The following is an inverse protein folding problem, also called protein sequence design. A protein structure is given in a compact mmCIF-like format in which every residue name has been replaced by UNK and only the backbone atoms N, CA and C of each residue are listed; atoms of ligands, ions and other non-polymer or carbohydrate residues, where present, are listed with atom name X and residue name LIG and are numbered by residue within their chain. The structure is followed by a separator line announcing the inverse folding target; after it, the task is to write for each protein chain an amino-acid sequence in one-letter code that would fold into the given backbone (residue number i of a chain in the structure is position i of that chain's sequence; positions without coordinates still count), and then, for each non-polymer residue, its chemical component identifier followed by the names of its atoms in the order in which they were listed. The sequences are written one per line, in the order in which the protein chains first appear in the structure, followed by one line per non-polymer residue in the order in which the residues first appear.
data_IF_948183234453
#
_entry.id   IF_948183234453
#
_cell.length_a   1.000
_cell.length_b   1.000
_cell.length_c   1.000
_cell.angle_alpha   90.00
_cell.angle_beta   90.00
_cell.angle_gamma   90.00
#
_symmetry.space_group_name_H-M   'P 1'
#
loop_
_entity.id
_entity.type
_entity.pdbx_description
1 polymer ?
#
# COMPACT_ATOMS: atom_id res chain seq x y z
N UNK A 1 -1.90 9.77 24.48
CA UNK A 1 -1.18 8.87 23.71
C UNK A 1 -0.96 9.98 22.43
N UNK A 2 -1.48 10.86 22.73
CA UNK A 2 -1.39 12.20 21.44
C UNK A 2 -0.46 12.72 21.32
N UNK A 3 0.60 13.12 21.70
CA UNK A 3 2.33 13.77 22.06
C UNK A 3 2.59 13.40 20.74
N UNK A 4 3.12 11.85 20.10
CA UNK A 4 3.94 11.82 18.85
C UNK A 4 3.43 11.71 17.68
N UNK A 5 2.20 11.85 17.44
CA UNK A 5 1.92 12.02 15.92
C UNK A 5 1.33 13.27 15.54
N UNK A 6 1.87 14.28 16.43
CA UNK A 6 1.09 15.83 16.26
C UNK A 6 2.17 16.42 15.53
N UNK A 7 3.22 15.53 15.51
CA UNK A 7 4.62 16.38 14.79
C UNK A 7 4.65 15.89 13.19
N UNK A 8 4.40 14.19 12.94
CA UNK A 8 3.94 14.04 12.01
C UNK A 8 3.41 13.86 11.30
N UNK A 9 2.22 15.05 10.76
CA UNK A 9 1.23 14.63 10.11
C UNK A 9 1.11 13.24 9.09
N UNK A 10 -0.02 12.78 10.14
CA UNK A 10 -0.12 11.46 9.45
C UNK A 10 -1.54 11.12 8.91
N UNK A 11 -1.60 10.81 8.03
CA UNK A 11 -3.18 10.00 8.12
C UNK A 11 -3.25 8.24 7.48
N UNK A 12 -4.44 8.10 7.53
CA UNK A 12 -4.77 6.38 7.02
C UNK A 12 -5.27 6.36 5.87
N UNK A 13 -4.87 5.73 4.92
CA UNK A 13 -5.71 5.89 3.27
C UNK A 13 -6.41 4.59 3.18
N UNK A 14 -7.93 4.78 2.85
CA UNK A 14 -8.57 3.07 2.64
C UNK A 14 -8.88 3.25 1.61
N UNK A 15 -8.43 2.55 0.64
CA UNK A 15 -8.75 2.20 -1.10
C UNK A 15 -10.17 1.35 -0.83
N UNK A 16 -10.86 1.77 -1.54
CA UNK A 16 -12.21 1.10 -1.59
C UNK A 16 -13.02 0.55 -2.66
N UNK A 17 -13.67 -0.33 -3.30
CA UNK A 17 -14.70 -0.48 -4.37
C UNK A 17 -15.29 -1.44 -3.89
N UNK A 18 -16.69 -1.71 -3.87
CA UNK A 18 -17.77 -2.41 -3.10
C UNK A 18 -17.46 -3.51 -1.73
N UNK A 19 -17.18 -2.91 -1.35
CA UNK A 19 -17.04 -3.37 0.40
C UNK A 19 -18.31 -3.05 1.69
N UNK A 20 -19.29 -2.82 1.11
CA UNK A 20 -20.30 -2.31 1.87
C UNK A 20 -20.44 -3.48 2.90
N UNK A 21 -19.63 -4.84 3.15
CA UNK A 21 -19.96 -5.55 4.21
C UNK A 21 -19.14 -5.42 5.06
N UNK A 22 -17.65 -4.44 4.99
CA UNK A 22 -17.06 -4.20 5.71
C UNK A 22 -15.89 -3.22 6.20
N UNK A 23 -16.48 -2.08 5.66
CA UNK A 23 -15.60 -0.69 5.18
C UNK A 23 -16.61 -0.03 6.70
N UNK A 24 -17.69 0.52 6.91
CA UNK A 24 -17.63 1.18 7.85
C UNK A 24 -16.67 0.24 9.05
N UNK A 25 -16.42 -0.92 9.52
CA UNK A 25 -16.09 -1.66 10.84
C UNK A 25 -14.56 -1.46 10.54
N UNK A 26 -13.81 -0.97 9.33
CA UNK A 26 -12.36 -1.27 8.56
C UNK A 26 -12.11 0.51 9.03
N UNK A 27 -13.17 1.67 9.04
CA UNK A 27 -12.79 3.16 9.28
C UNK A 27 -12.94 2.73 10.94
N UNK A 28 -14.04 2.42 11.14
CA UNK A 28 -13.98 2.44 12.95
C UNK A 28 -13.16 1.82 13.91
N UNK A 29 -12.95 1.05 13.42
CA UNK A 29 -11.08 0.55 13.69
C UNK A 29 -9.85 1.16 13.75
N UNK A 30 -9.92 1.61 12.82
CA UNK A 30 -8.62 2.50 12.12
C UNK A 30 -8.66 3.53 13.08
N UNK A 31 -10.22 4.21 13.10
CA UNK A 31 -10.31 5.29 13.84
C UNK A 31 -9.76 5.53 15.52
N UNK A 32 -9.88 4.07 16.02
CA UNK A 32 -9.01 3.89 17.29
C UNK A 32 -7.38 4.37 17.45
N UNK A 33 -6.95 4.21 16.51
CA UNK A 33 -5.72 4.46 16.07
C UNK A 33 -5.37 5.53 15.69
N UNK A 34 -5.69 6.06 14.84
CA UNK A 34 -5.74 7.62 13.92
C UNK A 34 -6.85 8.39 13.84
N UNK A 35 -7.28 9.12 14.12
CA UNK A 35 -8.62 10.13 13.38
C UNK A 35 -8.52 10.71 12.55
N UNK A 36 -7.27 10.52 11.82
CA UNK A 36 -7.51 11.22 10.48
C UNK A 36 -7.72 9.84 9.36
N UNK A 37 -8.47 10.04 8.65
CA UNK A 37 -8.71 9.19 8.06
C UNK A 37 -9.33 9.08 6.50
N UNK A 38 -8.53 9.27 5.55
CA UNK A 38 -9.16 9.06 3.97
C UNK A 38 -9.68 7.85 3.21
N UNK A 39 -10.76 8.30 2.85
CA UNK A 39 -11.17 6.80 2.43
C UNK A 39 -11.61 7.18 0.86
N UNK A 40 -10.94 6.70 0.16
CA UNK A 40 -11.09 6.12 -1.72
C UNK A 40 -12.00 5.41 -1.87
N UNK A 41 -12.99 5.91 -2.67
CA UNK A 41 -13.98 5.22 -3.09
C UNK A 41 -13.97 5.13 -4.50
N UNK A 42 -13.78 4.14 -5.16
CA UNK A 42 -13.12 4.06 -6.39
C UNK A 42 -14.54 3.15 -7.51
N UNK A 43 -15.34 4.25 -7.35
CA UNK A 43 -16.44 4.13 -8.44
C UNK A 43 -17.35 2.72 -7.71
N UNK A 44 -17.69 2.73 -6.08
CA UNK A 44 -18.57 1.50 -5.62
C UNK A 44 -20.26 1.89 -6.23
N UNK A 45 -20.51 0.31 -6.35
CA UNK A 45 -22.12 0.07 -7.00
C UNK A 45 -22.65 -0.56 -6.32
N UNK A 46 -22.24 -0.71 -5.25
CA UNK A 46 -22.75 -2.17 -3.89
C UNK A 46 -23.59 -1.05 -2.84
N UNK A 47 -23.67 -0.14 -2.84
CA UNK A 47 -23.81 0.54 -1.43
C UNK A 47 -22.92 1.33 -0.73
N UNK A 48 -21.44 0.79 -1.08
CA UNK A 48 -20.06 1.49 0.01
C UNK A 48 -20.66 3.54 -0.19
N UNK A 49 -20.98 3.91 -1.23
CA UNK A 49 -21.07 5.28 -1.12
C UNK A 49 -21.73 5.66 0.04
N UNK A 50 -23.21 5.27 0.09
CA UNK A 50 -24.02 5.51 1.08
C UNK A 50 -23.54 5.30 2.23
N UNK A 51 -22.85 4.15 2.39
CA UNK A 51 -22.26 3.79 3.85
C UNK A 51 -21.80 5.23 4.20
N UNK A 52 -20.23 5.43 3.44
CA UNK A 52 -19.42 6.46 3.53
C UNK A 52 -19.80 7.47 3.53
N UNK A 53 -20.90 7.91 2.93
CA UNK A 53 -21.61 9.04 3.59
C UNK A 53 -22.38 9.21 4.87
N UNK A 54 -23.10 8.17 5.30
CA UNK A 54 -23.16 8.05 6.69
C UNK A 54 -22.23 8.46 7.65
N UNK A 55 -20.54 8.11 7.15
CA UNK A 55 -19.47 8.36 7.99
C UNK A 55 -18.46 10.04 7.70
N UNK A 56 -19.50 10.73 7.09
CA UNK A 56 -18.44 12.42 6.15
C UNK A 56 -18.61 12.72 7.31
N UNK A 57 -19.04 12.88 8.53
CA UNK A 57 -18.32 13.59 9.73
C UNK A 57 -17.12 13.72 10.62
N UNK A 58 -16.72 11.47 10.45
CA UNK A 58 -15.49 11.12 10.75
C UNK A 58 -14.55 10.93 9.97
N UNK A 59 -15.08 11.21 8.62
CA UNK A 59 -13.57 10.40 7.70
C UNK A 59 -13.60 11.94 6.53
N UNK A 60 -12.71 11.85 5.50
CA UNK A 60 -12.42 12.24 4.67
C UNK A 60 -12.88 11.76 3.14
N UNK A 61 -13.75 11.68 2.46
CA UNK A 61 -13.91 11.08 1.53
C UNK A 61 -13.72 11.36 -0.14
N UNK A 62 -12.83 10.55 -0.58
CA UNK A 62 -12.54 10.88 -2.21
C UNK A 62 -13.27 10.42 -3.27
N UNK A 63 -14.03 10.15 -4.00
CA UNK A 63 -14.65 9.26 -4.80
C UNK A 63 -14.39 9.80 -6.08
N UNK A 64 -14.02 8.77 -6.75
CA UNK A 64 -13.42 8.78 -8.08
C UNK A 64 -14.53 7.99 -8.99
N UNK A 65 -14.56 8.39 -9.79
CA UNK A 65 -15.70 7.88 -11.15
C UNK A 65 -15.04 7.82 -12.72
N UNK A 66 -15.00 6.69 -13.33
CA UNK A 66 -15.04 5.61 -13.70
C UNK A 66 -14.70 4.95 -12.51
N UNK A 67 -14.51 3.87 -12.07
CA UNK A 67 -13.71 2.72 -11.64
C UNK A 67 -12.26 2.81 -12.60
N UNK A 68 -10.70 3.20 -11.67
CA UNK A 68 -9.81 3.17 -12.11
C UNK A 68 -8.97 2.03 -11.58
N UNK A 69 -9.26 1.02 -10.63
CA UNK A 69 -8.64 0.41 -9.81
C UNK A 69 -7.47 0.92 -8.41
N UNK A 70 -7.23 0.20 -8.30
CA UNK A 70 -6.36 0.45 -6.57
C UNK A 70 -5.37 1.21 -6.98
N UNK A 71 -4.75 1.12 -7.93
CA UNK A 71 -3.55 1.97 -8.24
C UNK A 71 -4.17 3.44 -8.16
N UNK A 72 -5.42 4.02 -8.95
CA UNK A 72 -5.58 4.82 -9.45
C UNK A 72 -6.16 5.56 -7.72
N UNK A 73 -6.77 4.45 -7.20
CA UNK A 73 -7.50 4.81 -6.04
C UNK A 73 -6.46 5.61 -4.81
N UNK A 74 -5.10 4.83 -4.82
CA UNK A 74 -3.95 5.09 -4.13
C UNK A 74 -3.52 6.37 -4.42
N UNK A 75 -3.37 6.37 -5.70
CA UNK A 75 -3.00 7.83 -6.11
C UNK A 75 -3.87 9.14 -5.36
N UNK A 76 -4.99 9.38 -5.63
CA UNK A 76 -5.69 9.98 -5.25
C UNK A 76 -5.57 9.89 -3.77
N UNK A 77 -6.02 9.25 -3.10
CA UNK A 77 -5.83 9.20 -1.85
C UNK A 77 -4.32 10.16 -1.20
N UNK A 78 -3.33 9.43 -2.22
CA UNK A 78 -2.06 10.29 -1.54
C UNK A 78 -1.93 11.76 -2.23
N UNK A 79 -3.02 12.22 -3.09
CA UNK A 79 -2.81 13.72 -3.68
C UNK A 79 -3.64 14.15 -2.91
N UNK A 80 -4.98 13.55 -2.12
CA UNK A 80 -5.46 14.48 -0.83
C UNK A 80 -5.24 14.41 0.07
N UNK A 81 -3.98 13.43 0.63
CA UNK A 81 -3.53 13.60 2.38
C UNK A 81 -2.26 14.71 1.98
N UNK A 82 -1.67 15.23 0.59
CA UNK A 82 -0.85 16.56 0.53
C UNK A 82 -1.24 17.52 0.55
N UNK A 83 -2.37 17.53 -0.06
CA UNK A 83 -3.53 18.84 -0.02
C UNK A 83 -3.55 19.43 1.09
N UNK A 84 -4.26 18.19 1.96
CA UNK A 84 -4.13 18.31 3.65
C UNK A 84 -3.09 18.50 4.44
N UNK A 85 -2.04 18.52 3.90
CA UNK A 85 -0.57 19.09 4.54
C UNK A 85 -0.28 17.62 5.46
N UNK A 86 -0.63 16.37 5.41
CA UNK A 86 0.10 15.21 5.46
C UNK A 86 1.84 14.73 4.97
N UNK A 87 2.63 14.38 5.94
CA UNK A 87 3.86 14.04 5.76
C UNK A 87 3.96 12.36 5.38
N UNK A 88 3.03 11.90 6.09
CA UNK A 88 2.99 10.78 6.11
C UNK A 88 1.37 9.63 5.69
N UNK A 89 1.19 8.83 5.33
CA UNK A 89 0.27 7.55 5.07
C UNK A 89 0.42 6.40 5.21
N UNK A 90 -0.28 6.08 5.89
CA UNK A 90 -0.64 4.69 6.01
C UNK A 90 -1.95 4.14 4.86
N UNK A 91 -1.25 2.95 4.42
CA UNK A 91 -2.48 2.18 3.69
C UNK A 91 -3.13 1.33 4.04
N UNK A 92 -4.48 0.73 4.41
CA UNK A 92 -5.18 -0.73 4.94
C UNK A 92 -6.02 -0.84 3.64
N UNK A 93 -6.31 -2.07 3.59
CA UNK A 93 -7.52 -2.46 2.87
C UNK A 93 -8.73 -2.48 3.23
N UNK A 94 -9.83 -2.08 2.51
CA UNK A 94 -11.63 -2.04 3.17
C UNK A 94 -12.02 -3.39 3.01
N UNK A 95 -10.87 -4.89 3.07
CA UNK A 95 -11.97 -6.07 3.02
C UNK A 95 -11.97 -6.66 4.51
N UNK A 96 -11.19 -6.20 5.29
CA UNK A 96 -11.09 -6.24 6.70
C UNK A 96 -10.22 -7.33 7.05
N UNK A 97 -9.04 -7.55 6.17
CA UNK A 97 -8.19 -8.90 6.45
C UNK A 97 -6.95 -8.33 7.30
N UNK A 98 -6.77 -7.38 7.16
CA UNK A 98 -5.98 -6.47 8.26
C UNK A 98 -6.33 -5.69 8.96
N UNK A 99 -5.64 -5.65 10.42
CA UNK A 99 -6.04 -5.51 12.07
C UNK A 99 -5.27 -4.09 11.89
N UNK A 100 -6.05 -2.74 12.49
CA UNK A 100 -5.88 -1.93 12.78
C UNK A 100 -5.21 -1.68 13.66
N UNK A 101 -4.89 -2.81 14.62
CA UNK A 101 -4.13 -2.54 16.07
C UNK A 101 -2.88 -2.59 15.73
N UNK A 102 -1.96 -3.07 14.46
CA UNK A 102 -1.06 -3.39 14.22
C UNK A 102 -0.29 -1.47 13.57
N UNK A 103 -1.18 -0.42 13.83
CA UNK A 103 -0.89 0.70 12.97
C UNK A 103 -0.13 1.31 14.57
N UNK A 104 0.49 1.13 15.23
CA UNK A 104 1.19 1.29 16.53
C UNK A 104 2.43 1.10 15.91
N UNK A 105 2.65 -0.50 15.06
CA UNK A 105 4.29 -0.78 15.24
C UNK A 105 4.27 0.00 13.50
N UNK A 106 3.99 0.46 12.66
CA UNK A 106 4.40 1.54 11.53
C UNK A 106 4.77 2.87 12.67
N UNK A 107 4.07 3.00 13.77
CA UNK A 107 3.95 4.15 14.30
C UNK A 107 5.61 4.17 14.64
N UNK A 108 5.90 3.10 15.21
CA UNK A 108 7.10 2.99 15.96
C UNK A 108 8.16 3.19 15.17
N UNK A 109 8.36 2.70 14.02
CA UNK A 109 9.19 2.72 12.89
C UNK A 109 9.51 4.42 12.59
N UNK A 110 8.54 5.28 12.69
CA UNK A 110 8.36 6.73 12.33
C UNK A 110 9.64 7.24 12.63
N UNK A 111 10.49 7.41 14.03
CA UNK A 111 11.04 7.89 14.43
C UNK A 111 12.73 7.42 14.23
N UNK A 112 12.80 6.34 13.43
CA UNK A 112 14.22 5.60 12.83
C UNK A 112 14.79 5.86 11.45
N UNK A 113 13.05 5.53 11.01
CA UNK A 113 12.75 5.58 9.19
C UNK A 113 11.77 6.87 8.78
N UNK A 114 12.00 7.85 9.31
CA UNK A 114 11.07 8.70 8.93
C UNK A 114 10.77 8.77 7.18
N UNK A 115 11.93 8.86 6.73
CA UNK A 115 12.09 8.81 5.29
C UNK A 115 12.07 7.59 4.22
N UNK A 116 11.39 6.43 4.97
CA UNK A 116 11.34 5.03 4.30
C UNK A 116 10.07 4.20 4.24
N UNK A 117 9.65 3.58 2.97
CA UNK A 117 8.91 3.13 2.82
C UNK A 117 8.41 1.92 4.15
N UNK A 118 7.15 1.60 4.90
CA UNK A 118 7.51 0.68 6.05
C UNK A 118 6.72 -0.47 5.54
N UNK A 119 6.50 -1.53 4.87
CA UNK A 119 5.53 -2.70 4.73
C UNK A 119 4.83 -3.50 5.47
N UNK A 120 4.29 -3.70 5.78
CA UNK A 120 3.56 -4.63 7.05
C UNK A 120 3.53 -5.90 5.92
N UNK A 121 4.42 -6.73 6.58
CA UNK A 121 5.32 -8.22 6.02
C UNK A 121 3.58 -9.01 7.13
N UNK A 122 3.09 -9.99 5.86
CA UNK A 122 1.96 -11.42 6.58
C UNK A 122 2.61 -12.64 7.12
N UNK A 123 2.70 -13.35 7.79
CA UNK A 123 3.02 -14.39 8.32
C UNK A 123 2.49 -15.04 7.12
N UNK A 124 3.54 -15.72 6.08
CA UNK A 124 3.05 -16.66 5.20
C UNK A 124 3.00 -18.00 5.59
N UNK A 125 3.72 -18.38 6.76
CA UNK A 125 3.64 -19.80 7.19
C UNK A 125 2.37 -20.43 8.02
N UNK A 126 1.27 -19.31 8.45
CA UNK A 126 0.22 -19.58 8.88
C UNK A 126 -0.85 -20.75 8.10
N UNK A 127 -1.68 -21.73 9.07
CA UNK A 127 -2.14 -22.63 8.80
C UNK A 127 -3.38 -22.66 7.75
N UNK A 128 -4.06 -21.42 7.79
CA UNK A 128 -5.29 -20.71 6.69
C UNK A 128 -5.16 -20.44 5.93
N UNK A 129 -3.54 -19.99 5.25
CA UNK A 129 -2.81 -19.54 4.01
C UNK A 129 -3.47 -20.15 2.88
N UNK A 130 -3.96 -19.68 2.01
CA UNK A 130 -4.17 -20.53 0.60
C UNK A 130 -2.68 -20.85 0.05
N UNK A 131 -2.16 -22.21 -0.77
CA UNK A 131 -1.13 -22.18 -1.04
C UNK A 131 -0.94 -21.38 -2.47
N UNK A 132 -1.77 -21.33 -3.30
CA UNK A 132 -1.45 -20.02 -4.28
C UNK A 132 -0.88 -19.10 -4.12
N UNK A 133 -1.15 -18.20 -2.74
CA UNK A 133 -0.66 -17.20 -2.47
C UNK A 133 0.49 -16.86 -1.69
N UNK A 134 1.29 -17.94 -1.23
CA UNK A 134 2.59 -18.13 -0.74
C UNK A 134 3.61 -18.10 -2.03
N UNK A 135 2.82 -19.09 -3.10
CA UNK A 135 4.03 -19.11 -4.19
C UNK A 135 4.03 -17.73 -4.80
N UNK A 136 2.88 -17.00 -5.11
CA UNK A 136 2.62 -15.89 -5.70
C UNK A 136 3.22 -14.68 -5.24
N UNK A 137 3.17 -14.74 -4.01
CA UNK A 137 4.24 -13.79 -2.78
C UNK A 137 5.53 -14.00 -3.26
N UNK A 138 6.16 -15.64 -3.10
CA UNK A 138 7.10 -15.66 -3.58
C UNK A 138 8.03 -15.33 -4.51
N UNK A 139 7.25 -15.51 -5.42
CA UNK A 139 7.68 -15.10 -7.15
C UNK A 139 8.05 -13.48 -7.34
N UNK A 140 6.72 -12.60 -6.71
CA UNK A 140 7.03 -11.48 -6.56
C UNK A 140 7.77 -11.10 -5.72
N UNK A 141 8.52 -11.43 -4.61
CA UNK A 141 9.46 -10.72 -3.67
C UNK A 141 10.94 -11.10 -4.61
N UNK A 142 10.68 -12.09 -5.01
CA UNK A 142 11.92 -12.59 -6.25
C UNK A 142 12.15 -11.88 -7.26
N UNK A 143 11.35 -11.31 -8.14
CA UNK A 143 11.38 -10.64 -8.93
C UNK A 143 11.85 -9.22 -8.71
N UNK A 144 11.27 -8.45 -7.30
CA UNK A 144 11.12 -7.16 -6.60
C UNK A 144 12.82 -7.30 -6.14
N UNK A 145 13.63 -8.39 -5.38
CA UNK A 145 14.88 -8.87 -5.32
C UNK A 145 15.70 -8.31 -6.50
N UNK A 146 15.46 -9.41 -7.41
CA UNK A 146 15.94 -8.98 -8.87
C UNK A 146 16.17 -7.55 -9.18
N UNK A 147 15.17 -6.92 -9.32
CA UNK A 147 14.88 -5.45 -10.15
C UNK A 147 15.68 -4.37 -9.04
N UNK A 148 15.63 -4.59 -7.88
CA UNK A 148 16.37 -3.71 -6.90
C UNK A 148 17.20 -3.74 -5.79
N UNK A 149 17.55 -5.13 -5.77
CA UNK A 149 18.60 -5.74 -4.60
C UNK A 149 18.08 -5.49 -3.14
N UNK A 150 16.76 -5.40 -2.92
CA UNK A 150 16.13 -5.48 -1.12
C UNK A 150 15.59 -6.90 -1.62
N UNK A 151 15.88 -7.12 -0.43
CA UNK A 151 15.15 -8.45 0.10
C UNK A 151 13.99 -8.24 1.16
N UNK A 152 12.86 -8.55 0.55
CA UNK A 152 11.44 -8.08 0.95
C UNK A 152 10.58 -8.97 1.52
N UNK A 153 9.88 -9.32 2.73
CA UNK A 153 9.49 -10.31 2.89
C UNK A 153 7.84 -10.31 2.24
N UNK A 154 7.23 -9.39 1.96
CA UNK A 154 5.81 -9.18 1.56
C UNK A 154 6.09 -8.41 0.56
N UNK A 155 5.94 -8.44 -0.83
CA UNK A 155 5.57 -7.50 -1.54
C UNK A 155 4.07 -7.18 -2.39
N UNK A 156 3.57 -8.09 -1.64
CA UNK A 156 1.97 -7.93 -2.20
C UNK A 156 1.02 -7.41 -0.91
N UNK A 157 1.59 -7.08 0.12
CA UNK A 157 0.62 -6.46 1.14
C UNK A 157 0.35 -5.03 0.81
N UNK A 158 -0.58 -4.65 1.04
CA UNK A 158 -1.36 -3.89 0.83
C UNK A 158 -1.44 -2.61 2.03
N UNK A 159 -1.29 -3.20 3.60
CA UNK A 159 -0.66 -2.26 4.41
C UNK A 159 0.57 -1.84 4.37
N UNK A 160 0.82 -0.67 4.06
CA UNK A 160 1.99 0.03 4.23
C UNK A 160 2.39 1.73 4.74
N UNK A 161 3.17 2.03 5.42
CA UNK A 161 3.44 3.57 5.31
C UNK A 161 4.27 3.99 4.14
N UNK A 162 3.77 5.06 4.42
CA UNK A 162 4.80 5.88 3.23
C UNK A 162 5.24 7.24 3.49
N UNK A 163 6.30 7.80 3.11
CA UNK A 163 6.35 9.04 3.18
C UNK A 163 6.64 9.65 1.84
N UNK A 164 5.12 10.20 2.14
CA UNK A 164 4.43 11.28 0.86
C UNK A 164 5.19 11.99 0.09
N UNK A 165 6.32 12.69 0.84
CA UNK A 165 7.44 13.60 0.08
C UNK A 165 8.23 12.70 -0.79
N UNK A 166 8.63 11.32 -0.43
CA UNK A 166 9.39 10.04 -1.42
C UNK A 166 8.22 9.92 -2.63
N UNK A 167 7.43 10.00 -2.74
CA UNK A 167 6.12 9.44 -3.70
C UNK A 167 6.18 10.49 -4.83
N UNK A 168 6.55 12.45 -4.61
CA UNK A 168 6.82 13.04 -5.82
C UNK A 168 7.26 12.43 -6.63
N UNK A 169 6.60 12.85 -7.88
CA UNK A 169 7.19 12.47 -9.18
C UNK A 169 7.43 11.09 -9.56
N UNK A 170 6.98 10.52 -8.85
CA UNK A 170 6.86 8.65 -9.36
C UNK A 170 5.51 8.90 -9.96
N UNK A 171 5.75 9.05 -11.25
CA UNK A 171 4.81 8.27 -12.33
C UNK A 171 4.62 6.63 -12.54
N UNK A 172 3.60 6.48 -11.70
CA UNK A 172 3.03 5.18 -12.11
C UNK A 172 2.47 4.73 -13.54
N UNK A 173 2.89 3.90 -14.23
CA UNK A 173 2.52 2.96 -15.65
C UNK A 173 1.16 2.41 -15.35
N UNK A 174 0.91 1.68 -14.36
CA UNK A 174 -0.07 1.52 -14.03
C UNK A 174 -0.90 1.33 -12.66
N UNK A 175 -2.75 1.06 -13.13
CA UNK A 175 -3.45 1.23 -12.28
C UNK A 175 -4.06 0.72 -11.27
N UNK A 176 -4.03 -0.48 -11.65
CA UNK A 176 -4.58 -1.69 -10.46
C UNK A 176 -3.90 -2.44 -9.68
N UNK A 177 -3.84 -3.47 -9.00
CA UNK A 177 -3.29 -3.98 -7.97
C UNK A 177 -1.55 -4.56 -8.16
N UNK A 178 -1.03 -3.89 -9.62
CA UNK A 178 0.19 -4.17 -10.34
C UNK A 178 0.94 -2.62 -9.64
N UNK A 179 -0.04 -1.67 -9.28
CA UNK A 179 0.97 -0.58 -9.23
C UNK A 179 1.17 -0.38 -8.52
N UNK A 180 1.11 -1.08 -7.10
CA UNK A 180 1.60 -1.57 -5.62
C UNK A 180 2.85 -1.77 -5.67
N UNK A 181 3.17 -3.07 -6.74
CA UNK A 181 4.74 -3.22 -6.89
C UNK A 181 5.57 -2.42 -7.51
N UNK A 182 5.02 -1.81 -8.68
CA UNK A 182 5.16 -0.77 -9.63
C UNK A 182 6.15 0.59 -8.74
N UNK A 183 4.58 0.67 -7.18
CA UNK A 183 5.62 2.11 -6.49
C UNK A 183 6.56 1.63 -5.63
N UNK A 184 6.55 0.64 -5.22
CA UNK A 184 7.55 -0.46 -4.65
C UNK A 184 8.96 0.25 -5.07
N UNK A 185 9.51 -0.71 -6.19
CA UNK A 185 10.34 -0.67 -7.36
C UNK A 185 10.63 0.88 -7.76
N UNK A 186 9.78 1.92 -8.41
CA UNK A 186 10.06 3.21 -8.49
C UNK A 186 10.75 4.00 -7.26
N UNK A 187 10.40 3.82 -6.25
CA UNK A 187 11.16 4.25 -4.89
C UNK A 187 12.24 3.51 -4.59
N UNK A 188 12.50 2.17 -4.74
CA UNK A 188 13.38 1.72 -4.53
C UNK A 188 14.91 2.32 -5.38
N UNK A 189 14.34 2.27 -7.22
CA UNK A 189 15.35 2.74 -7.89
C UNK A 189 15.22 4.70 -7.47
N UNK A 190 14.41 5.31 -7.04
CA UNK A 190 14.32 6.31 -6.82
C UNK A 190 15.01 6.96 -5.31
N UNK A 191 15.54 5.52 -4.62
CA UNK A 191 16.44 5.77 -3.30
C UNK A 191 15.78 6.11 -1.91
N UNK A 192 14.60 5.48 -1.89
CA UNK A 192 14.01 5.45 -1.00
C UNK A 192 13.88 4.04 -0.04
N UNK A 193 14.33 4.27 0.81
CA UNK A 193 14.30 2.97 1.98
C UNK A 193 13.39 2.32 2.32
N UNK A 194 13.55 0.87 1.84
CA UNK A 194 11.95 0.16 2.16
C UNK A 194 12.73 -1.01 3.43
N UNK A 195 11.53 -1.32 4.36
CA UNK A 195 11.80 -2.15 4.93
C UNK A 195 10.15 -2.58 5.73
N UNK A 196 10.20 -4.06 6.37
CA UNK A 196 9.33 -4.62 6.92
C UNK A 196 9.04 -4.57 8.04
N UNK A 197 8.02 -4.78 8.71
CA UNK A 197 7.25 -4.51 9.92
C UNK A 197 6.19 -5.98 9.91
N UNK A 198 6.36 -6.80 11.38
CA UNK A 198 5.40 -7.97 11.09
C UNK A 198 3.74 -7.21 11.18
N UNK A 199 2.93 -7.95 10.32
CA UNK A 199 1.69 -7.91 10.67
C UNK A 199 0.58 -9.08 10.87
N UNK A 200 -0.57 -8.99 11.54
CA UNK A 200 -1.72 -9.76 11.76
C UNK A 200 -2.26 -9.40 10.31
N UNK A 201 -2.67 -11.01 10.01
CA UNK A 201 -4.04 -11.00 8.95
C UNK A 201 -5.05 -11.98 9.31
N UNK A 202 -6.16 -11.35 9.08
CA UNK A 202 -7.36 -12.62 8.68
C UNK A 202 -7.31 -12.90 7.59
N UNK A 203 -7.49 -14.53 7.47
CA UNK A 203 -8.21 -14.86 6.30
C UNK A 203 -9.76 -15.49 6.64
N UNK A 204 -10.57 -15.16 5.86
CA UNK A 204 -12.08 -15.58 6.29
C UNK A 204 -12.05 -16.89 5.36
N UNK A 205 -13.03 -17.78 5.80
CA UNK A 205 -13.69 -18.75 4.80
C UNK A 205 -13.57 -18.39 3.45
N UNK A 206 -13.60 -19.17 2.46
CA UNK A 206 -13.68 -19.38 1.23
C UNK A 206 -15.06 -18.31 0.82
N UNK A 207 -16.08 -18.64 1.47
CA UNK A 207 -17.52 -18.29 1.20
C UNK A 207 -17.57 -16.88 1.48
N UNK A 208 -16.98 -16.13 2.66
CA UNK A 208 -17.10 -15.19 3.36
C UNK A 208 -16.16 -14.25 2.55
N UNK A 209 -14.88 -14.98 1.73
CA UNK A 209 -13.92 -13.90 0.90
C UNK A 209 -14.78 -12.32 0.45
N UNK A 210 -14.48 -11.45 0.48
CA UNK A 210 -15.09 -10.04 -0.27
C UNK A 210 -13.66 -9.98 -1.59
N UNK A 211 -13.02 -10.82 -2.28
CA UNK A 211 -11.70 -10.58 -3.04
C UNK A 211 -12.54 -9.54 -4.43
N UNK A 212 -11.55 -8.82 -4.94
CA UNK A 212 -12.36 -8.28 -6.25
C UNK A 212 -10.18 -8.69 -7.22
N UNK A 213 -10.00 -9.09 -6.64
CA UNK A 213 -8.49 -10.28 -7.48
C UNK A 213 -9.29 -11.19 -7.93
N UNK A 214 -8.54 -11.21 -9.84
CA UNK A 214 -8.95 -12.42 -10.47
C UNK A 214 -7.71 -13.02 -10.64
N UNK A 215 -7.21 -14.11 -10.25
CA UNK A 215 -6.07 -15.13 -10.13
C UNK A 215 -5.05 -14.67 -11.22
N UNK A 216 -5.70 -15.21 -12.14
CA UNK A 216 -5.44 -15.46 -13.63
C UNK A 216 -4.80 -14.30 -14.23
N UNK A 217 -5.96 -13.57 -14.41
CA UNK A 217 -6.28 -12.03 -15.06
C UNK A 217 -4.61 -10.99 -14.22
N UNK A 218 -4.81 -10.97 -13.45
CA UNK A 218 -4.22 -10.33 -12.66
C UNK A 218 -2.93 -10.83 -12.76
N UNK A 219 -2.51 -11.85 -12.06
CA UNK A 219 -1.02 -12.54 -12.16
C UNK A 219 -0.40 -12.74 -13.70
N UNK A 220 -0.79 -13.17 -14.76
CA UNK A 220 -0.68 -12.29 -16.29
C UNK A 220 -0.23 -10.37 -16.40
N UNK A 221 -1.01 -10.10 -15.47
CA UNK A 221 -0.95 -8.35 -15.99
C UNK A 221 0.45 -8.29 -14.51
N UNK A 222 0.74 -8.85 -14.01
CA UNK A 222 1.80 -8.76 -12.70
C UNK A 222 2.71 -9.42 -13.62
N UNK A 223 3.16 -10.20 -14.13
CA UNK A 223 3.91 -10.76 -14.71
C UNK A 223 4.58 -10.04 -15.85
N UNK A 224 3.52 -9.25 -16.96
CA UNK A 224 4.00 -8.44 -17.96
C UNK A 224 4.47 -7.43 -17.12
N UNK A 225 4.34 -6.65 -16.14
CA UNK A 225 4.66 -5.75 -15.46
C UNK A 225 6.42 -5.94 -14.99
N UNK A 226 6.41 -7.51 -14.30
CA UNK A 226 7.77 -7.63 -14.11
C UNK A 226 8.41 -7.97 -15.08
N UNK A 227 8.43 -8.43 -16.17
CA UNK A 227 8.93 -8.10 -17.19
C UNK A 227 9.39 -6.65 -17.94
N UNK A 228 8.67 -5.86 -17.91
CA UNK A 228 9.03 -4.49 -18.20
C UNK A 228 9.92 -4.03 -17.21
N UNK A 229 9.65 -3.76 -15.85
CA UNK A 229 10.44 -3.58 -14.85
C UNK A 229 11.75 -4.32 -14.74
N UNK A 230 11.85 -5.65 -15.44
CA UNK A 230 13.23 -6.25 -15.36
C UNK A 230 14.22 -5.58 -16.83
N UNK A 231 13.56 -5.21 -17.57
CA UNK A 231 14.17 -4.32 -18.91
C UNK A 231 14.22 -3.22 -18.40
N UNK A 232 13.67 -2.40 -17.62
CA UNK A 232 13.59 -0.94 -17.24
C UNK A 232 14.77 -0.91 -15.59
N UNK A 233 14.90 -1.81 -15.06
CA UNK A 233 16.09 -2.13 -14.43
C UNK A 233 17.13 -2.20 -14.92
N UNK A 234 17.36 -2.53 -15.73
CA UNK A 234 18.81 -3.19 -16.67
C UNK A 234 19.48 -1.61 -17.47
N UNK A 235 18.31 -0.74 -17.92
CA UNK A 235 18.83 0.07 -18.40
C UNK A 235 18.37 1.53 -18.22
N UNK A 236 17.94 1.85 -16.38
CA UNK A 236 17.55 2.62 -16.04
C UNK A 236 17.85 2.36 -14.18
N UNK A 237 17.29 1.37 -13.70
CA UNK A 237 17.46 1.09 -12.56
C UNK A 237 18.69 0.85 -11.95
N UNK A 238 19.48 0.17 -12.05
CA UNK A 238 20.94 -0.03 -11.67
C UNK A 238 21.69 0.74 -12.15
N UNK A 239 21.85 1.50 -13.12
CA UNK A 239 22.24 2.85 -13.36
C UNK A 239 21.99 4.15 -12.73
N UNK A 240 20.67 4.24 -12.07
CA UNK A 240 20.30 5.36 -11.18
C UNK A 240 20.97 4.99 -9.91
N UNK A 241 21.01 3.25 -9.28
CA UNK A 241 21.21 3.20 -8.16
C UNK A 241 23.08 3.46 -7.88
N UNK A 242 23.79 2.62 -8.89
CA UNK A 242 24.90 2.94 -9.28
C UNK A 242 25.71 4.30 -8.68
N UNK A 243 24.48 5.51 -9.77
CA UNK A 243 25.20 6.87 -9.42
C UNK A 243 24.86 7.18 -8.21
N UNK A 244 23.89 6.90 -7.73
CA UNK A 244 23.72 7.11 -6.14
C UNK A 244 24.71 6.77 -5.34
N UNK A 245 25.05 5.52 -5.58
CA UNK A 245 25.88 4.84 -4.52
C UNK A 245 27.37 6.07 -4.75
N UNK A 246 27.94 6.19 -5.96
CA UNK A 246 29.13 6.68 -5.85
C UNK A 246 28.91 8.21 -5.59
N UNK A 247 27.72 8.77 -5.92
CA UNK A 247 27.26 10.23 -4.77
C UNK A 247 28.01 10.29 -3.65
N UNK A 248 26.77 9.27 -2.74
CA UNK A 248 27.43 9.16 -1.71
C UNK A 248 29.07 8.45 -1.10
N UNK A 249 29.91 8.42 -2.00
CA UNK A 249 30.95 8.20 -1.13
C UNK A 249 31.95 9.56 -1.18
N UNK A 250 31.12 10.55 -2.12
CA UNK A 250 32.04 11.50 -2.19
C UNK A 250 31.44 13.18 -1.52
N UNK A 251 30.24 13.06 -0.96
CA UNK A 251 29.38 13.86 -0.14
C UNK A 251 29.82 13.34 1.28
#
# INVERSE_FOLDING_TARGET
MDSKTDNKRLCVIIPTYNNVRTIRQVVMDVRQYCSQVIVVDDGSTDGTSAELSSLSELITIVTCQPNGGKGHALVAGFRKAREMGFTHAITIDADGQHFADDIPAFLGQLDSHADAIIVGARNLTEENMPRGNTFANRFSNFWFRLQTGIDLQDTQSGYRLYPLGALRGLGLITSRYEAELELLVFAAWAGTPIFSVPVKVYYPPADERVSHFRPVYDFVRISILNTVLCVLALVYGYLRMAARAVRRIFA
#
